data_IF_561385223867
#
_entry.id   IF_561385223867
#
_cell.length_a   1.000
_cell.length_b   1.000
_cell.length_c   1.000
_cell.angle_alpha   90.00
_cell.angle_beta   90.00
_cell.angle_gamma   90.00
#
_symmetry.space_group_name_H-M   'P 1'
#
loop_
_entity.id
_entity.type
_entity.pdbx_description
1 polymer ?
#
# COMPACT_ATOMS: atom_id res chain seq x y z
N UNK A 1 -1.27 0.79 -8.09
CA UNK A 1 0.26 1.34 -7.17
C UNK A 1 0.67 2.20 -7.85
N UNK A 2 1.48 3.74 -8.21
CA UNK A 2 2.34 3.61 -9.05
C UNK A 2 3.40 4.13 -8.52
N UNK A 3 4.66 3.43 -9.75
CA UNK A 3 5.99 3.87 -8.64
C UNK A 3 6.71 4.90 -9.30
N UNK A 4 7.26 6.31 -8.62
CA UNK A 4 7.48 7.37 -8.86
C UNK A 4 9.00 6.99 -8.60
N UNK A 5 9.76 8.19 -9.59
CA UNK A 5 11.23 8.59 -9.67
C UNK A 5 11.90 8.29 -8.29
N UNK A 6 11.21 8.98 -7.10
CA UNK A 6 11.60 9.19 -5.30
C UNK A 6 10.99 8.29 -4.31
N UNK A 7 9.71 7.36 -5.31
CA UNK A 7 9.01 6.52 -3.95
C UNK A 7 7.28 5.92 -4.59
N UNK A 8 6.54 5.35 -4.41
CA UNK A 8 5.40 4.62 -4.51
C UNK A 8 3.78 5.50 -3.74
N UNK A 9 3.41 5.61 -4.59
CA UNK A 9 2.35 6.58 -4.78
C UNK A 9 0.91 5.72 -4.69
N UNK A 10 0.34 5.77 -4.02
CA UNK A 10 -0.81 4.50 -3.92
C UNK A 10 -2.45 5.52 -3.36
N UNK A 11 -3.32 4.68 -4.51
CA UNK A 11 -4.79 4.98 -3.92
C UNK A 11 -5.80 3.29 -4.12
N UNK A 12 -5.92 3.95 -2.73
CA UNK A 12 -7.06 2.29 -2.59
C UNK A 12 -8.42 2.85 -2.10
N UNK A 13 -9.21 1.99 -2.00
CA UNK A 13 -10.88 2.45 -1.68
C UNK A 13 -10.96 0.95 -0.85
N UNK A 14 -11.25 1.88 0.38
CA UNK A 14 -11.86 0.75 1.25
C UNK A 14 -13.01 0.45 1.21
N UNK A 15 -14.17 -0.59 1.45
CA UNK A 15 -15.63 -0.55 2.06
C UNK A 15 -16.43 0.65 2.55
N UNK A 16 -16.72 0.83 2.50
CA UNK A 16 -17.63 2.56 2.65
C UNK A 16 -17.51 3.35 1.40
N UNK A 17 -16.75 3.20 0.29
CA UNK A 17 -16.33 3.89 -0.76
C UNK A 17 -15.59 5.02 -0.53
N UNK A 18 -14.96 5.27 0.91
CA UNK A 18 -13.67 6.46 1.28
C UNK A 18 -12.43 6.10 0.20
N UNK A 19 -12.26 6.67 -0.55
CA UNK A 19 -10.87 6.57 -1.28
C UNK A 19 -9.60 7.45 -0.16
N UNK A 20 -8.62 6.68 -0.32
CA UNK A 20 -7.53 7.00 0.48
C UNK A 20 -6.17 6.98 -0.77
N UNK A 21 -5.39 8.54 -0.23
CA UNK A 21 -4.30 8.36 -1.21
C UNK A 21 -3.28 8.40 -0.21
N UNK A 22 -1.90 7.71 -0.30
CA UNK A 22 -1.24 7.96 0.34
C UNK A 22 0.36 8.13 -0.63
N UNK A 23 1.26 8.33 -0.17
CA UNK A 23 3.06 7.95 -0.99
C UNK A 23 4.20 7.19 0.63
N UNK A 24 4.65 6.51 -0.06
CA UNK A 24 5.41 6.29 0.47
C UNK A 24 6.89 5.43 -0.10
N UNK A 25 7.28 4.92 0.45
CA UNK A 25 9.23 4.37 -0.36
C UNK A 25 9.06 2.80 0.25
N UNK A 26 9.38 2.16 -1.02
CA UNK A 26 10.13 0.71 -0.77
C UNK A 26 11.53 0.89 -0.48
N UNK A 27 11.69 -0.27 1.24
CA UNK A 27 12.79 -0.38 1.48
C UNK A 27 13.21 -1.73 1.78
N UNK A 28 13.91 -2.34 0.53
CA UNK A 28 13.74 -4.16 0.31
C UNK A 28 12.73 -4.49 -0.09
N UNK A 29 11.79 -5.23 1.00
CA UNK A 29 10.84 -5.85 1.04
C UNK A 29 9.27 -5.20 1.24
N UNK A 30 9.91 -3.97 2.28
CA UNK A 30 8.38 -3.30 3.16
C UNK A 30 8.25 -1.80 2.32
N UNK A 31 6.86 -1.43 1.88
CA UNK A 31 6.30 -0.35 1.67
C UNK A 31 5.84 0.18 2.27
N UNK A 32 6.38 1.57 3.21
CA UNK A 32 4.98 1.91 4.31
C UNK A 32 4.98 3.41 3.11
N UNK A 33 3.57 3.38 3.62
CA UNK A 33 2.91 4.09 2.91
C UNK A 33 2.22 5.27 4.31
N UNK A 34 2.99 6.26 4.11
CA UNK A 34 2.07 7.62 4.81
C UNK A 34 1.32 7.78 3.67
N UNK A 35 -0.42 7.92 4.60
CA UNK A 35 -1.38 9.00 4.29
C UNK A 35 -2.05 9.65 5.20
N UNK A 36 -1.45 10.62 6.04
CA UNK A 36 -1.67 11.66 7.06
C UNK A 36 -2.38 10.91 8.41
N UNK A 37 -2.31 9.59 8.17
CA UNK A 37 -3.01 8.41 9.61
C UNK A 37 -1.38 8.93 10.74
N UNK A 38 -2.10 8.66 12.34
CA UNK A 38 -1.08 8.18 13.16
C UNK A 38 0.10 7.03 13.22
N UNK A 39 -0.62 6.35 12.26
CA UNK A 39 0.19 4.88 11.91
C UNK A 39 0.03 4.61 10.77
N UNK A 40 1.28 4.54 9.84
CA UNK A 40 1.76 4.56 8.90
C UNK A 40 0.99 2.96 8.27
N UNK A 41 0.44 2.62 6.65
CA UNK A 41 0.43 1.48 6.31
C UNK A 41 1.70 0.99 5.66
N UNK A 42 1.82 -0.68 6.45
CA UNK A 42 2.92 -1.44 5.85
C UNK A 42 2.69 -2.51 5.04
N UNK A 43 2.78 -2.75 4.05
CA UNK A 43 3.07 -3.49 2.93
C UNK A 43 4.31 -4.50 2.33
N UNK A 44 4.06 -5.49 3.14
CA UNK A 44 5.47 -6.73 2.54
C UNK A 44 5.02 -7.10 1.02
N UNK A 45 6.13 -6.52 0.68
CA UNK A 45 6.32 -7.20 -1.18
C UNK A 45 6.51 -8.93 -1.12
N UNK A 46 5.68 -9.79 -1.62
CA UNK A 46 6.17 -11.08 -1.60
C UNK A 46 7.17 -11.48 -2.80
N UNK A 47 7.56 -12.36 -2.72
CA UNK A 47 8.06 -12.91 -3.98
C UNK A 47 7.31 -13.06 -5.39
N UNK A 48 6.18 -13.40 -5.08
CA UNK A 48 4.73 -13.21 -6.27
C UNK A 48 4.49 -12.24 -6.84
N UNK A 49 4.98 -10.90 -6.01
CA UNK A 49 5.07 -9.31 -6.85
C UNK A 49 3.68 -9.18 -5.68
N UNK A 50 2.59 -9.68 -5.21
CA UNK A 50 1.87 -9.50 -4.09
C UNK A 50 2.05 -9.00 -2.93
N UNK A 51 1.38 -7.62 -2.31
CA UNK A 51 1.62 -7.11 -1.42
C UNK A 51 1.29 -7.63 -0.12
N UNK A 52 1.39 -7.70 0.86
CA UNK A 52 0.25 -8.12 2.19
C UNK A 52 1.00 -7.32 2.88
N UNK A 53 -0.54 -6.36 3.34
CA UNK A 53 -0.64 -5.21 3.68
C UNK A 53 -1.48 -5.66 5.37
N UNK A 54 -0.08 -5.00 6.56
CA UNK A 54 -0.87 -4.82 7.96
C UNK A 54 -1.27 -3.66 8.34
N UNK A 55 -2.60 -2.77 9.01
CA UNK A 55 -2.57 -1.23 8.60
C UNK A 55 -3.69 -1.34 10.60
N UNK A 56 -3.70 -0.31 11.33
CA UNK A 56 -4.61 -0.55 12.37
C UNK A 56 -3.82 -0.96 13.41
N UNK A 57 -1.77 -0.89 13.27
CA UNK A 57 -1.52 -1.68 14.44
C UNK A 57 -1.89 -3.20 14.26
N UNK A 58 -1.95 -3.52 13.27
CA UNK A 58 -2.17 -5.54 12.79
C UNK A 58 -3.46 -5.59 13.27
N UNK A 59 -4.72 -4.96 13.62
CA UNK A 59 -6.41 -4.86 13.28
C UNK A 59 -6.54 -5.08 12.13
N UNK A 60 -6.20 -5.13 11.26
CA UNK A 60 -6.73 -5.03 9.35
C UNK A 60 -4.93 -5.63 8.76
N UNK A 61 -5.68 -6.74 8.02
CA UNK A 61 -4.82 -7.57 7.34
C UNK A 61 -5.54 -7.23 5.65
N UNK A 62 -4.61 -6.53 4.69
CA UNK A 62 -5.54 -6.39 3.27
C UNK A 62 -4.30 -6.99 2.38
N UNK A 63 -4.75 -8.03 1.25
CA UNK A 63 -3.49 -8.40 0.60
C UNK A 63 -4.38 -7.36 -0.80
N UNK A 64 -3.49 -6.95 -1.24
CA UNK A 64 -3.23 -5.90 -2.43
C UNK A 64 -2.57 -6.61 -3.38
N UNK A 65 -3.17 -6.98 -4.27
CA UNK A 65 -2.85 -7.97 -5.85
C UNK A 65 -2.33 -6.72 -6.26
N UNK A 66 -0.95 -6.20 -6.84
CA UNK A 66 -1.12 -5.61 -8.13
C UNK A 66 -2.24 -5.79 -8.73
N UNK A 67 -3.10 -4.62 -9.51
CA UNK A 67 -3.61 -4.81 -10.64
C UNK A 67 -2.75 -4.82 -11.42
N UNK A 68 -2.36 -5.95 -12.24
CA UNK A 68 -1.76 -6.03 -14.14
C UNK A 68 -3.00 -5.66 -14.79
N UNK A 69 -2.57 -4.51 -14.94
CA UNK A 69 -4.05 -3.93 -16.17
C UNK A 69 -4.67 -2.85 -16.11
N UNK A 70 -4.46 -1.73 -16.88
CA UNK A 70 -3.34 -1.14 -17.85
C UNK A 70 -4.05 0.33 -18.01
N UNK A 71 -3.67 1.26 -18.90
CA UNK A 71 -3.87 2.56 -19.79
C UNK A 71 -3.02 3.35 -18.86
#
# INVERSE_FOLDING_TARGET
IKKTTTGYSMKWRIAGGTEYRGTGFLEGRVLSIDWGSDSPVEYILQPDGSLNGVWANGSAIERLTPADTFE
#
